data_IF_404184929834
#
_entry.id   IF_404184929834
#
_cell.length_a   1.000
_cell.length_b   1.000
_cell.length_c   1.000
_cell.angle_alpha   90.00
_cell.angle_beta   90.00
_cell.angle_gamma   90.00
#
_symmetry.space_group_name_H-M   'P 1'
#
loop_
_entity.id
_entity.type
_entity.pdbx_description
1 polymer ?
#
# COMPACT_ATOMS: atom_id res chain seq x y z
N UNK A 1 -14.43 3.02 5.05
CA UNK A 1 -15.83 3.20 4.39
C UNK A 1 -16.47 4.12 5.72
N UNK A 2 -16.88 5.44 5.14
CA UNK A 2 -17.50 5.95 5.78
C UNK A 2 -19.33 5.80 6.43
N UNK A 3 -19.88 5.55 7.13
CA UNK A 3 -21.11 4.99 7.35
C UNK A 3 -21.72 6.52 7.24
N UNK A 4 -23.07 6.67 6.18
CA UNK A 4 -23.16 7.50 5.65
C UNK A 4 -24.07 7.73 7.21
N UNK A 5 -23.83 8.86 8.14
CA UNK A 5 -25.14 9.41 9.16
C UNK A 5 -26.63 9.35 9.07
N UNK A 6 -26.89 9.74 7.99
CA UNK A 6 -28.46 9.36 7.76
C UNK A 6 -28.86 7.87 7.59
N UNK A 7 -28.17 7.23 7.37
CA UNK A 7 -28.45 5.47 7.87
C UNK A 7 -28.27 4.66 8.81
N UNK A 8 -27.64 5.67 9.78
CA UNK A 8 -27.68 5.14 10.73
C UNK A 8 -28.38 5.87 11.90
N UNK A 9 -29.16 7.14 11.29
CA UNK A 9 -29.84 7.85 11.80
C UNK A 9 -31.57 6.61 11.54
N UNK A 10 -31.16 6.37 10.39
CA UNK A 10 -32.58 6.00 10.28
C UNK A 10 -32.93 4.23 10.60
N UNK A 11 -31.86 3.72 10.98
CA UNK A 11 -31.51 2.64 11.60
C UNK A 11 -32.06 2.58 13.08
N UNK A 12 -31.60 3.95 13.66
CA UNK A 12 -32.10 4.72 15.12
C UNK A 12 -33.87 4.99 15.15
N UNK A 13 -33.83 5.18 14.04
CA UNK A 13 -35.24 5.39 14.30
C UNK A 13 -36.34 4.74 14.00
N UNK A 14 -36.27 3.66 12.85
CA UNK A 14 -36.53 2.58 12.95
C UNK A 14 -36.41 1.82 14.06
N UNK A 15 -35.68 1.40 14.86
CA UNK A 15 -35.45 0.53 16.18
C UNK A 15 -36.18 1.50 17.41
N UNK A 16 -36.30 3.16 17.26
CA UNK A 16 -37.13 3.97 17.96
C UNK A 16 -38.82 3.67 18.02
N UNK A 17 -39.47 3.43 16.66
CA UNK A 17 -40.29 3.12 15.99
C UNK A 17 -40.72 2.02 16.48
N UNK A 18 -39.89 0.47 16.77
CA UNK A 18 -40.27 -0.40 17.39
C UNK A 18 -40.26 -0.47 18.73
N UNK A 19 -39.65 0.46 19.63
CA UNK A 19 -39.45 0.92 20.72
C UNK A 19 -40.54 1.06 21.70
N UNK A 20 -41.59 1.86 21.00
CA UNK A 20 -42.81 2.24 22.14
C UNK A 20 -43.27 0.87 22.90
N UNK A 21 -43.08 -0.21 22.76
CA UNK A 21 -42.97 -1.47 24.16
C UNK A 21 -41.60 -1.85 24.92
N UNK A 22 -41.67 -1.03 26.06
CA UNK A 22 -40.37 -1.59 26.71
C UNK A 22 -39.90 -2.42 26.51
N UNK A 23 -38.46 -2.32 26.05
CA UNK A 23 -37.76 -3.16 26.32
C UNK A 23 -36.18 -2.56 26.42
N UNK A 24 -35.62 -3.38 27.01
CA UNK A 24 -33.85 -3.28 27.70
C UNK A 24 -32.74 -2.87 26.64
N UNK A 25 -32.44 -1.36 26.77
CA UNK A 25 -31.12 -1.06 26.14
C UNK A 25 -30.06 -1.91 25.68
N UNK A 26 -29.51 -2.81 26.39
CA UNK A 26 -28.89 -4.06 25.82
C UNK A 26 -29.62 -4.92 24.42
N UNK A 27 -30.63 -4.90 24.73
CA UNK A 27 -31.39 -5.63 23.74
C UNK A 27 -31.19 -4.91 22.65
N UNK A 28 -31.54 -3.64 22.38
CA UNK A 28 -31.31 -2.53 21.31
C UNK A 28 -30.17 -2.09 20.96
N UNK A 29 -28.86 -2.04 21.70
CA UNK A 29 -27.74 -2.08 21.00
C UNK A 29 -27.32 -3.33 20.12
N UNK A 30 -27.74 -4.70 20.59
CA UNK A 30 -27.39 -5.88 20.29
C UNK A 30 -28.75 -5.66 18.65
N UNK A 31 -29.79 -5.57 18.40
CA UNK A 31 -30.40 -4.77 17.18
C UNK A 31 -29.49 -4.50 16.33
N UNK A 32 -29.43 -3.23 16.53
CA UNK A 32 -28.15 -2.23 16.21
C UNK A 32 -27.15 -2.90 15.54
N UNK A 33 -25.86 -3.62 16.23
CA UNK A 33 -25.23 -4.38 15.80
C UNK A 33 -25.76 -5.63 14.65
N UNK A 34 -27.02 -6.40 14.86
CA UNK A 34 -27.24 -7.38 14.29
C UNK A 34 -27.49 -6.58 12.87
N UNK A 35 -27.75 -5.28 13.26
CA UNK A 35 -28.62 -4.83 11.45
C UNK A 35 -27.41 -4.32 11.03
N UNK A 36 -26.67 -3.39 11.45
CA UNK A 36 -25.33 -3.79 11.33
C UNK A 36 -24.74 -4.11 10.43
N UNK A 37 -24.39 -5.52 10.75
CA UNK A 37 -23.60 -6.71 10.54
C UNK A 37 -24.68 -7.23 9.37
N UNK A 38 -25.83 -6.84 9.40
CA UNK A 38 -26.78 -7.91 7.98
C UNK A 38 -26.56 -6.81 7.27
N UNK A 39 -26.44 -5.92 7.43
CA UNK A 39 -26.01 -4.76 6.20
C UNK A 39 -24.67 -4.68 5.70
N UNK A 40 -23.47 -4.93 6.52
CA UNK A 40 -22.50 -5.43 5.95
C UNK A 40 -22.29 -6.32 4.97
N UNK A 41 -23.73 -7.58 5.33
CA UNK A 41 -23.70 -8.90 4.52
C UNK A 41 -24.07 -8.61 3.45
N UNK A 42 -25.69 -7.96 3.34
CA UNK A 42 -26.23 -7.48 2.01
C UNK A 42 -25.21 -5.83 1.63
N UNK A 43 -24.34 -6.34 0.70
CA UNK A 43 -24.13 -4.94 -0.12
C UNK A 43 -24.66 -5.43 -1.68
N UNK A 44 -25.01 -4.01 -2.08
CA UNK A 44 -25.37 -4.18 -3.16
C UNK A 44 -24.60 -4.87 -4.61
N UNK A 45 -25.33 -5.67 -5.61
CA UNK A 45 -24.07 -6.27 -6.33
C UNK A 45 -23.48 -4.73 -7.25
N UNK A 46 -22.27 -4.55 -7.71
CA UNK A 46 -22.03 -3.81 -8.42
C UNK A 46 -20.20 -3.29 -8.29
N UNK A 47 -19.48 -2.68 -9.65
CA UNK A 47 -18.55 -2.33 -9.11
C UNK A 47 -18.46 -0.64 -8.72
N UNK A 48 -18.20 -0.57 -7.77
CA UNK A 48 -17.72 0.99 -7.09
C UNK A 48 -16.52 1.44 -6.53
N UNK A 49 -16.26 2.11 -7.75
CA UNK A 49 -14.73 3.00 -7.67
C UNK A 49 -14.80 4.30 -8.19
N UNK A 50 -15.05 5.15 -6.66
CA UNK A 50 -15.54 6.56 -7.10
C UNK A 50 -13.85 7.06 -7.95
N UNK A 51 -13.67 7.71 -9.22
CA UNK A 51 -12.96 8.81 -9.37
C UNK A 51 -11.48 8.17 -8.91
N UNK A 52 -10.72 8.15 -9.77
CA UNK A 52 -9.60 8.02 -10.66
C UNK A 52 -8.54 9.29 -9.11
N UNK A 53 -8.29 7.89 -8.67
CA UNK A 53 -7.34 8.75 -7.37
C UNK A 53 -5.85 8.24 -7.87
N UNK A 54 -5.27 9.54 -7.94
CA UNK A 54 -3.80 9.91 -8.88
C UNK A 54 -2.93 9.36 -7.52
N UNK A 55 -3.58 9.20 -6.06
CA UNK A 55 -3.13 8.62 -5.47
C UNK A 55 -3.36 7.23 -4.42
N UNK A 56 -3.68 6.66 -5.61
CA UNK A 56 -4.34 5.27 -4.94
C UNK A 56 -2.78 4.38 -4.50
N UNK A 57 -3.12 4.48 -2.73
CA UNK A 57 -2.22 3.87 -2.00
C UNK A 57 -2.68 2.67 -2.09
N UNK A 58 -0.69 1.77 -1.49
CA UNK A 58 -0.47 0.91 -1.65
C UNK A 58 -1.57 -0.12 -0.51
N UNK A 59 -1.90 0.26 0.30
CA UNK A 59 -3.10 -0.25 1.20
C UNK A 59 -4.08 0.24 1.27
N UNK A 60 -5.50 -0.59 0.24
CA UNK A 60 -6.42 0.52 0.01
C UNK A 60 -7.58 -0.92 0.48
N UNK A 61 -7.29 -1.74 1.08
CA UNK A 61 -8.21 -2.55 1.76
C UNK A 61 -7.67 -3.75 3.02
N UNK A 62 -7.73 -3.12 3.94
CA UNK A 62 -7.35 -3.13 5.22
C UNK A 62 -7.50 -5.14 5.87
N UNK A 63 -8.29 -5.48 4.96
CA UNK A 63 -8.78 -6.92 5.26
C UNK A 63 -8.39 -8.16 4.61
N UNK A 64 -7.12 -7.29 3.50
CA UNK A 64 -6.36 -8.17 2.39
C UNK A 64 -4.87 -7.73 2.87
N UNK A 65 -3.57 -8.43 2.17
CA UNK A 65 -2.13 -8.24 2.19
C UNK A 65 -2.49 -7.11 1.01
N UNK A 66 -1.53 -6.22 0.62
CA UNK A 66 -1.62 -5.26 -0.83
C UNK A 66 -1.55 -6.37 -1.80
N UNK A 67 -0.42 -7.07 -2.01
CA UNK A 67 -0.11 -8.06 -2.86
C UNK A 67 -1.69 -8.46 -3.12
N UNK A 68 -2.49 -9.16 -2.38
CA UNK A 68 -3.47 -9.77 -2.58
C UNK A 68 -4.67 -9.11 -3.23
N UNK A 69 -4.80 -8.07 -2.54
CA UNK A 69 -5.71 -6.65 -3.16
C UNK A 69 -5.81 -6.41 -4.61
N UNK A 70 -4.30 -5.86 -4.85
CA UNK A 70 -3.86 -5.47 -6.24
C UNK A 70 -3.90 -6.71 -7.11
N UNK A 71 -3.53 -7.69 -7.22
CA UNK A 71 -3.61 -8.62 -7.89
C UNK A 71 -5.30 -8.88 -7.96
N UNK A 72 -5.72 -9.13 -7.15
CA UNK A 72 -7.51 -9.47 -7.29
C UNK A 72 -8.07 -8.16 -7.97
N UNK A 73 -7.36 -7.27 -7.88
CA UNK A 73 -8.06 -5.83 -8.36
C UNK A 73 -7.24 -5.71 -10.42
N UNK A 74 -6.53 -6.35 -10.54
CA UNK A 74 -5.69 -6.35 -11.76
C UNK A 74 -6.56 -7.53 -12.53
N UNK A 75 -6.84 -8.72 -11.86
CA UNK A 75 -7.50 -9.21 -12.65
C UNK A 75 -8.84 -9.35 -13.15
N UNK A 76 -9.68 -8.66 -12.28
CA UNK A 76 -10.93 -7.76 -12.37
C UNK A 76 -11.08 -6.98 -13.16
N UNK A 77 -10.11 -6.21 -13.55
CA UNK A 77 -9.80 -5.20 -14.57
C UNK A 77 -10.07 -5.84 -15.87
N UNK A 78 -9.14 -6.57 -15.65
CA UNK A 78 -8.58 -7.30 -17.15
C UNK A 78 -9.61 -8.11 -17.86
N UNK A 79 -10.32 -8.79 -17.06
CA UNK A 79 -11.21 -9.48 -16.93
C UNK A 79 -12.32 -8.69 -17.58
N UNK A 80 -13.05 -7.29 -17.34
CA UNK A 80 -14.13 -6.91 -17.68
C UNK A 80 -13.79 -5.89 -18.64
N UNK A 81 -12.39 -5.45 -19.05
CA UNK A 81 -12.33 -5.11 -19.82
C UNK A 81 -11.78 -6.07 -21.36
N UNK A 82 -11.47 -7.34 -20.92
CA UNK A 82 -11.28 -8.38 -22.32
C UNK A 82 -13.06 -8.27 -22.38
N UNK A 83 -13.64 -8.77 -21.58
CA UNK A 83 -14.88 -8.77 -21.36
C UNK A 83 -15.66 -7.58 -22.52
N UNK A 84 -15.43 -6.19 -22.20
CA UNK A 84 -15.79 -5.36 -22.83
C UNK A 84 -15.22 -5.09 -24.28
N UNK A 85 -14.10 -5.72 -25.07
CA UNK A 85 -13.57 -5.75 -26.05
C UNK A 85 -14.60 -6.47 -26.96
N UNK A 86 -14.59 -7.99 -26.40
CA UNK A 86 -15.34 -8.98 -26.85
C UNK A 86 -16.97 -8.51 -27.38
N UNK A 87 -17.67 -7.58 -26.69
CA UNK A 87 -18.84 -7.19 -26.54
C UNK A 87 -19.72 -8.32 -25.71
N UNK A 88 -19.13 -8.72 -24.79
CA UNK A 88 -19.97 -9.86 -23.69
C UNK A 88 -20.49 -8.61 -22.77
N UNK A 89 -20.16 -7.86 -22.32
CA UNK A 89 -20.39 -6.78 -21.28
C UNK A 89 -20.42 -5.40 -21.71
N UNK A 90 -21.30 -4.55 -22.00
CA UNK A 90 -21.53 -3.57 -22.14
C UNK A 90 -20.99 -2.61 -20.51
N UNK A 91 -19.74 -2.28 -20.79
CA UNK A 91 -19.39 -1.24 -19.25
C UNK A 91 -19.65 0.22 -18.79
N UNK A 92 -20.58 0.58 -20.28
CA UNK A 92 -21.34 1.74 -19.43
C UNK A 92 -22.35 1.23 -18.36
N UNK A 93 -23.09 0.46 -18.30
CA UNK A 93 -24.02 0.23 -17.83
C UNK A 93 -23.50 -0.09 -16.08
N UNK A 94 -22.20 0.12 -15.85
CA UNK A 94 -21.39 -0.57 -14.54
C UNK A 94 -20.86 0.75 -14.13
N UNK A 95 -20.28 1.49 -14.77
CA UNK A 95 -20.09 2.90 -14.69
C UNK A 95 -20.71 3.74 -14.34
N UNK A 96 -20.63 5.02 -13.45
CA UNK A 96 -21.83 6.28 -13.42
C UNK A 96 -21.12 7.39 -14.56
N UNK A 97 -21.88 7.53 -15.36
CA UNK A 97 -21.67 9.03 -16.73
C UNK A 97 -20.49 9.52 -16.54
N UNK A 98 -19.31 9.11 -15.83
CA UNK A 98 -18.35 10.12 -15.65
C UNK A 98 -16.76 10.10 -16.43
N UNK A 99 -16.84 8.28 -17.03
CA UNK A 99 -15.60 8.18 -17.84
C UNK A 99 -16.16 8.03 -19.18
N UNK A 100 -15.58 9.50 -19.71
CA UNK A 100 -15.39 9.85 -21.20
C UNK A 100 -15.08 8.26 -22.02
N UNK A 101 -14.66 7.60 -21.34
CA UNK A 101 -13.59 6.17 -22.46
C UNK A 101 -14.13 4.94 -21.35
N UNK A 102 -14.50 4.47 -21.38
CA UNK A 102 -14.30 3.70 -20.18
C UNK A 102 -13.36 2.01 -20.34
N UNK A 103 -13.42 2.35 -21.74
CA UNK A 103 -12.09 1.53 -21.73
C UNK A 103 -10.89 1.75 -21.53
N UNK A 104 -10.27 3.13 -21.84
CA UNK A 104 -9.41 3.62 -21.47
C UNK A 104 -9.41 3.61 -19.83
N UNK A 105 -10.21 3.92 -19.17
CA UNK A 105 -10.28 3.89 -18.00
C UNK A 105 -10.04 2.35 -17.19
N UNK A 106 -10.42 1.49 -17.72
CA UNK A 106 -10.00 -0.05 -17.25
C UNK A 106 -8.23 -0.21 -17.85
N UNK A 107 -7.91 0.53 -19.08
CA UNK A 107 -6.43 0.03 -19.31
C UNK A 107 -6.07 0.95 -18.38
N UNK A 108 -6.12 1.76 -17.91
CA UNK A 108 -5.30 2.69 -17.10
C UNK A 108 -5.16 2.41 -16.00
N UNK A 109 -5.99 1.63 -15.46
CA UNK A 109 -6.05 1.01 -13.79
C UNK A 109 -5.50 -0.55 -14.55
N UNK A 110 -5.30 -0.96 -15.16
CA UNK A 110 -4.73 -2.27 -15.62
C UNK A 110 -3.22 -1.68 -15.51
N UNK A 111 -2.84 -0.69 -15.78
CA UNK A 111 -1.32 -0.51 -16.04
C UNK A 111 -0.72 -0.07 -14.48
N UNK A 112 -1.59 0.75 -14.08
CA UNK A 112 -1.81 1.26 -12.69
C UNK A 112 -1.07 -0.22 -11.54
N UNK A 113 -1.96 -0.94 -11.84
CA UNK A 113 -2.21 -2.23 -10.32
C UNK A 113 -0.51 -3.06 -10.93
N UNK A 114 -0.58 -3.18 -12.35
CA UNK A 114 0.72 -3.85 -12.46
C UNK A 114 1.81 -3.06 -12.07
N UNK A 115 2.35 -1.36 -11.94
CA UNK A 115 3.27 -1.24 -11.51
C UNK A 115 3.25 -1.41 -9.85
N UNK A 116 1.96 -1.19 -9.13
CA UNK A 116 2.05 -1.23 -7.99
C UNK A 116 2.41 -2.74 -7.64
N UNK A 117 1.62 -3.79 -8.25
CA UNK A 117 2.54 -5.14 -7.75
C UNK A 117 4.21 -5.46 -8.46
N UNK A 118 4.65 -4.60 -9.58
CA UNK A 118 5.63 -4.97 -9.48
C UNK A 118 6.54 -4.04 -8.03
N UNK A 119 5.97 -2.46 -7.81
CA UNK A 119 6.57 -2.56 -6.71
C UNK A 119 6.37 -2.98 -5.65
N UNK A 120 5.41 -4.24 -5.18
CA UNK A 120 5.42 -4.91 -4.07
C UNK A 120 6.29 -6.35 -4.33
N UNK A 121 6.58 -6.03 -6.00
CA UNK A 121 7.04 -7.59 -5.70
C UNK A 121 9.22 -7.73 -5.84
N UNK A 122 9.20 -6.07 -5.64
CA UNK A 122 11.04 -5.78 -6.23
C UNK A 122 11.17 -6.39 -6.98
N UNK A 123 11.01 -7.32 -8.15
CA UNK A 123 11.00 -7.53 -9.27
C UNK A 123 11.25 -6.84 -11.10
N UNK A 124 12.18 -7.55 -11.35
CA UNK A 124 12.10 -6.47 -12.94
C UNK A 124 10.91 -7.34 -14.13
N UNK A 125 10.53 -8.92 -13.51
CA UNK A 125 9.78 -9.70 -14.01
C UNK A 125 8.15 -10.03 -13.64
N UNK A 126 7.89 -8.66 -13.20
CA UNK A 126 6.12 -8.97 -12.49
C UNK A 126 5.56 -9.73 -13.14
N UNK A 127 5.25 -9.65 -14.73
CA UNK A 127 4.68 -10.62 -15.82
C UNK A 127 4.71 -12.07 -15.53
N UNK A 128 5.60 -12.69 -15.27
CA UNK A 128 6.24 -13.74 -15.37
C UNK A 128 5.68 -14.58 -14.20
N UNK A 129 5.44 -13.77 -12.67
CA UNK A 129 4.40 -14.34 -11.95
C UNK A 129 3.16 -13.76 -11.79
N UNK A 130 2.59 -12.96 -12.17
CA UNK A 130 1.34 -12.78 -12.37
C UNK A 130 0.33 -13.89 -13.59
N UNK A 131 1.68 -14.17 -14.74
CA UNK A 131 1.06 -15.77 -15.30
C UNK A 131 1.28 -16.86 -14.62
N UNK A 132 1.45 -17.07 -13.10
CA UNK A 132 1.38 -18.60 -12.54
C UNK A 132 0.33 -18.00 -12.21
N UNK A 133 -0.36 -16.81 -11.63
CA UNK A 133 -1.03 -16.42 -10.49
C UNK A 133 -2.60 -16.52 -11.72
N UNK A 134 -2.73 -16.41 -12.77
CA UNK A 134 -3.30 -16.61 -13.50
C UNK A 134 -3.79 -18.26 -14.04
N UNK A 135 -2.23 -18.76 -14.18
CA UNK A 135 -2.37 -20.35 -14.26
C UNK A 135 -2.69 -20.54 -13.18
N UNK A 136 -2.35 -20.58 -11.87
CA UNK A 136 -3.37 -21.29 -10.72
C UNK A 136 -4.87 -20.86 -10.66
N UNK A 137 -4.97 -19.57 -11.17
CA UNK A 137 -6.85 -19.41 -10.76
C UNK A 137 -7.67 -20.51 -11.63
N UNK A 138 -7.58 -21.42 -12.32
CA UNK A 138 -8.29 -22.26 -12.55
C UNK A 138 -8.50 -23.18 -10.72
N UNK A 139 -7.84 -23.19 -10.21
CA UNK A 139 -8.05 -24.26 -9.03
C UNK A 139 -9.29 -23.69 -8.46
N UNK A 140 -9.21 -22.73 -8.40
CA UNK A 140 -10.44 -21.98 -7.40
C UNK A 140 -11.78 -21.74 -8.38
N UNK A 141 -11.65 -21.35 -9.53
CA UNK A 141 -12.91 -22.02 -10.54
C UNK A 141 -13.85 -22.76 -10.45
N UNK A 142 -12.83 -24.37 -10.21
CA UNK A 142 -13.68 -25.30 -9.94
C UNK A 142 -14.63 -25.67 -8.97
N UNK A 143 -14.36 -24.56 -7.97
CA UNK A 143 -15.31 -24.83 -6.99
C UNK A 143 -16.43 -24.12 -7.18
N UNK A 144 -17.09 -23.38 -8.69
CA UNK A 144 -18.16 -22.62 -8.71
C UNK A 144 -18.95 -21.60 -7.97
N UNK A 145 -17.89 -20.81 -6.74
CA UNK A 145 -18.37 -19.99 -6.07
C UNK A 145 -19.25 -18.89 -6.62
N UNK A 146 -20.49 -19.19 -6.22
CA UNK A 146 -20.95 -17.57 -7.04
C UNK A 146 -21.16 -16.06 -5.39
N UNK A 147 -20.50 -15.23 -6.32
CA UNK A 147 -19.81 -13.85 -5.03
C UNK A 147 -21.13 -13.11 -5.01
N UNK A 148 -22.33 -13.93 -4.09
CA UNK A 148 -23.75 -13.23 -4.53
C UNK A 148 -23.94 -11.83 -3.10
N UNK A 149 -22.87 -12.53 -2.05
CA UNK A 149 -22.48 -11.49 -0.55
C UNK A 149 -21.78 -11.25 -0.11
N UNK A 150 -21.06 -10.42 0.78
CA UNK A 150 -20.05 -10.00 0.78
C UNK A 150 -19.17 -10.97 1.82
N UNK A 151 -19.74 -12.36 2.53
CA UNK A 151 -19.13 -13.40 3.37
C UNK A 151 -18.86 -14.61 1.95
N UNK A 152 -19.26 -14.48 1.38
CA UNK A 152 -19.04 -15.12 0.13
C UNK A 152 -17.69 -14.91 -0.75
N UNK A 153 -17.54 -13.42 -0.79
CA UNK A 153 -16.70 -12.84 -1.66
C UNK A 153 -15.31 -12.78 -0.55
N UNK A 154 -15.54 -12.67 0.48
CA UNK A 154 -14.39 -12.39 1.67
C UNK A 154 -13.85 -14.05 1.75
N UNK A 155 -14.78 -15.15 1.80
CA UNK A 155 -14.30 -16.11 1.60
C UNK A 155 -13.55 -16.54 0.49
N UNK A 156 -13.81 -16.39 -1.00
CA UNK A 156 -12.76 -16.29 -1.56
C UNK A 156 -12.10 -15.46 -1.75
N UNK A 157 -11.75 -14.26 -1.43
CA UNK A 157 -10.55 -14.05 -1.48
C UNK A 157 -9.74 -13.97 -0.30
N UNK A 158 -10.24 -14.84 1.09
CA UNK A 158 -9.16 -15.69 1.59
C UNK A 158 -8.59 -16.64 1.33
N UNK A 159 -9.84 -17.31 0.17
CA UNK A 159 -8.95 -18.35 -0.15
C UNK A 159 -8.20 -18.22 -1.66
N UNK A 160 -8.22 -17.64 -1.83
CA UNK A 160 -7.01 -16.72 -3.02
C UNK A 160 -6.27 -16.47 -2.44
N UNK A 161 -5.65 -15.47 -1.40
CA UNK A 161 -4.67 -15.58 -0.58
C UNK A 161 -4.20 -16.16 -0.13
N UNK A 162 -4.79 -17.31 0.45
CA UNK A 162 -3.90 -18.59 1.25
C UNK A 162 -3.47 -19.62 -0.31
N UNK A 163 -4.23 -19.70 -1.12
CA UNK A 163 -4.40 -21.33 -2.00
C UNK A 163 -3.53 -20.65 -2.95
N UNK A 164 -3.49 -19.21 -3.42
CA UNK A 164 -2.73 -18.90 -4.99
C UNK A 164 -1.64 -18.20 -4.18
N UNK A 165 -1.89 -16.78 -3.88
CA UNK A 165 -0.85 -15.71 -3.13
C UNK A 165 0.03 -16.08 -2.51
N UNK A 166 0.05 -16.87 -1.10
CA UNK A 166 1.05 -16.90 -0.42
C UNK A 166 1.82 -17.96 -0.57
N UNK A 167 1.82 -19.24 -1.52
CA UNK A 167 2.57 -19.88 -1.68
C UNK A 167 3.66 -19.34 -2.86
N UNK A 168 3.24 -18.24 -3.70
CA UNK A 168 4.06 -17.28 -4.72
C UNK A 168 4.41 -16.81 -4.15
N UNK A 169 4.33 -15.89 -3.41
CA UNK A 169 5.13 -14.89 -2.55
C UNK A 169 6.54 -15.88 -2.13
N UNK A 170 6.12 -16.56 -1.58
CA UNK A 170 7.32 -17.49 -0.80
C UNK A 170 8.07 -17.99 -1.87
N UNK A 171 7.41 -18.34 -2.96
CA UNK A 171 8.70 -19.10 -3.98
C UNK A 171 8.66 -18.29 -5.39
N UNK A 172 8.45 -16.30 -5.22
CA UNK A 172 8.56 -15.96 -6.47
C UNK A 172 9.93 -16.06 -7.48
N UNK A 173 11.19 -15.84 -6.51
CA UNK A 173 12.36 -16.38 -6.93
C UNK A 173 12.56 -17.34 -8.26
N UNK A 174 12.27 -18.98 -6.86
CA UNK A 174 12.34 -19.98 -7.47
C UNK A 174 11.22 -19.78 -9.00
N UNK A 175 10.12 -19.76 -9.03
CA UNK A 175 9.16 -19.81 -10.14
C UNK A 175 9.86 -18.73 -11.05
N UNK A 176 10.12 -17.82 -10.98
CA UNK A 176 10.90 -17.16 -12.21
C UNK A 176 12.35 -17.86 -12.89
N UNK A 177 12.93 -18.59 -11.77
CA UNK A 177 13.91 -19.28 -12.43
C UNK A 177 13.39 -20.52 -13.04
N UNK A 178 12.25 -21.17 -12.61
CA UNK A 178 12.16 -22.47 -13.38
C UNK A 178 11.18 -22.07 -14.90
N UNK A 179 10.49 -20.69 -14.61
CA UNK A 179 9.86 -20.11 -15.68
C UNK A 179 10.73 -20.23 -16.98
N UNK A 180 11.51 -18.99 -16.26
CA UNK A 180 12.88 -19.08 -17.59
C UNK A 180 13.23 -20.26 -18.17
N UNK A 181 13.98 -21.37 -16.93
CA UNK A 181 14.42 -22.60 -17.43
C UNK A 181 13.43 -23.53 -18.38
N UNK A 182 11.98 -23.66 -18.26
CA UNK A 182 11.44 -23.88 -19.03
C UNK A 182 11.36 -23.44 -20.36
N UNK A 183 11.33 -22.10 -20.42
CA UNK A 183 11.26 -21.34 -21.28
C UNK A 183 12.44 -21.45 -22.49
N UNK A 184 13.42 -21.30 -21.73
CA UNK A 184 14.86 -21.94 -22.11
C UNK A 184 14.69 -23.00 -23.37
N UNK A 185 14.55 -24.28 -22.44
CA UNK A 185 13.69 -25.22 -23.46
C UNK A 185 12.97 -25.33 -24.40
N UNK A 186 11.80 -25.04 -24.16
CA UNK A 186 11.48 -24.24 -25.36
C UNK A 186 11.61 -23.88 -26.17
N UNK A 187 12.81 -22.75 -26.23
CA UNK A 187 13.39 -22.02 -27.27
C UNK A 187 14.43 -22.80 -28.09
N UNK A 188 15.12 -23.99 -27.34
CA UNK A 188 16.02 -24.46 -28.00
C UNK A 188 15.38 -25.57 -28.98
N UNK A 189 14.40 -26.40 -28.55
CA UNK A 189 13.16 -27.09 -29.44
C UNK A 189 13.32 -26.35 -30.72
N UNK A 190 13.18 -24.90 -30.81
CA UNK A 190 12.82 -23.98 -32.20
C UNK A 190 13.58 -23.22 -32.65
N UNK A 191 15.02 -24.13 -32.25
CA UNK A 191 16.09 -23.16 -33.36
C UNK A 191 16.70 -21.68 -33.61
N UNK A 192 16.14 -20.85 -32.48
CA UNK A 192 16.53 -19.70 -32.54
C UNK A 192 17.46 -19.14 -31.60
N UNK A 193 18.48 -18.41 -32.84
CA UNK A 193 20.11 -18.03 -32.67
C UNK A 193 20.20 -17.21 -31.46
N UNK A 194 19.09 -17.27 -30.76
CA UNK A 194 19.38 -15.79 -29.21
C UNK A 194 19.49 -16.63 -27.98
N UNK A 195 19.60 -17.99 -28.14
CA UNK A 195 19.86 -19.32 -27.17
C UNK A 195 21.36 -18.49 -26.41
N UNK A 196 21.97 -18.46 -26.80
CA UNK A 196 24.05 -18.12 -26.32
C UNK A 196 23.51 -16.62 -25.40
N UNK A 197 22.90 -15.67 -25.73
CA UNK A 197 22.62 -14.32 -25.38
C UNK A 197 21.68 -14.23 -23.98
N UNK A 198 20.86 -14.81 -23.85
CA UNK A 198 20.08 -15.37 -22.74
C UNK A 198 20.54 -16.35 -22.15
N UNK A 199 21.34 -17.08 -22.46
CA UNK A 199 21.94 -18.41 -21.60
C UNK A 199 23.66 -17.34 -20.45
N UNK A 200 23.91 -16.51 -21.60
CA UNK A 200 25.26 -15.74 -20.88
C UNK A 200 24.55 -14.98 -19.66
N UNK A 201 23.04 -14.11 -20.15
CA UNK A 201 22.60 -13.22 -18.81
C UNK A 201 21.81 -13.90 -17.15
N UNK A 202 21.92 -14.84 -17.73
CA UNK A 202 21.64 -16.00 -16.46
C UNK A 202 22.55 -17.44 -16.23
N UNK A 203 23.89 -17.29 -16.49
CA UNK A 203 24.70 -18.02 -16.19
C UNK A 203 24.31 -19.08 -15.39
N UNK A 204 24.59 -20.34 -16.04
CA UNK A 204 24.35 -21.81 -15.38
C UNK A 204 25.27 -22.41 -14.10
N UNK A 205 24.90 -22.53 -12.62
CA UNK A 205 25.83 -22.93 -11.80
C UNK A 205 26.44 -23.92 -12.37
N UNK A 206 25.97 -24.83 -12.78
CA UNK A 206 26.64 -26.40 -13.16
C UNK A 206 27.85 -26.28 -14.15
N UNK A 207 27.83 -24.60 -15.05
CA UNK A 207 28.88 -24.83 -15.74
C UNK A 207 30.07 -23.83 -14.90
N UNK A 208 29.32 -22.81 -13.64
CA UNK A 208 30.54 -21.81 -13.49
C UNK A 208 29.32 -21.98 -11.76
N UNK A 209 30.53 -23.30 -11.22
CA UNK A 209 30.26 -23.61 -9.35
C UNK A 209 30.59 -22.67 -8.80
N UNK A 210 31.22 -21.57 -9.14
CA UNK A 210 31.57 -20.11 -7.94
C UNK A 210 30.87 -18.96 -8.75
N UNK A 211 29.87 -19.41 -9.44
CA UNK A 211 28.82 -18.10 -9.60
C UNK A 211 27.96 -17.49 -8.61
N UNK A 212 27.78 -18.10 -7.56
CA UNK A 212 27.36 -17.86 -6.77
C UNK A 212 27.36 -16.78 -5.77
N UNK A 213 29.34 -16.75 -5.26
CA UNK A 213 29.86 -15.94 -5.03
C UNK A 213 30.43 -14.74 -5.71
N UNK A 214 30.26 -14.61 -6.76
CA UNK A 214 30.29 -13.15 -7.87
C UNK A 214 28.74 -12.66 -8.00
N UNK A 215 27.73 -13.09 -8.28
CA UNK A 215 26.28 -12.79 -8.09
C UNK A 215 26.17 -11.65 -7.05
N UNK A 216 26.25 -10.49 -8.09
CA UNK A 216 25.46 -8.85 -7.46
C UNK A 216 24.65 -9.27 -5.81
N UNK A 217 24.85 -9.62 -4.82
CA UNK A 217 23.93 -9.84 -3.63
C UNK A 217 23.83 -8.36 -3.20
N UNK A 218 22.01 -7.59 -3.30
CA UNK A 218 21.79 -6.45 -2.55
C UNK A 218 22.38 -6.55 -1.73
N UNK A 219 22.73 -5.50 -0.57
CA UNK A 219 22.72 -5.22 1.14
C UNK A 219 21.49 -5.28 1.14
N UNK A 220 20.87 -5.59 1.86
CA UNK A 220 19.64 -5.24 2.20
C UNK A 220 19.25 -3.74 2.92
N UNK A 221 18.22 -3.06 2.83
CA UNK A 221 17.87 -1.86 3.17
C UNK A 221 16.64 -1.96 3.66
N UNK A 222 16.65 -0.96 4.73
CA UNK A 222 15.16 -0.64 5.52
C UNK A 222 14.13 -0.48 4.50
N UNK A 223 14.53 -0.09 3.12
CA UNK A 223 13.26 -0.28 2.37
C UNK A 223 12.40 -1.84 2.09
N UNK A 224 13.77 -2.25 1.99
CA UNK A 224 13.40 -3.55 1.21
C UNK A 224 12.71 -4.54 2.57
N UNK A 225 13.19 -4.29 4.03
CA UNK A 225 12.61 -4.94 4.85
C UNK A 225 11.16 -4.69 5.07
N UNK A 226 10.94 -2.81 5.08
CA UNK A 226 9.06 -2.75 5.07
C UNK A 226 8.33 -3.29 3.96
N UNK A 227 9.00 -3.63 2.59
CA UNK A 227 8.37 -3.98 1.47
C UNK A 227 8.00 -5.55 1.86
N UNK A 228 8.81 -6.72 2.51
CA UNK A 228 9.16 -7.62 3.04
C UNK A 228 7.70 -7.73 4.02
N UNK A 229 8.16 -6.68 4.96
CA UNK A 229 6.88 -7.15 6.08
C UNK A 229 5.71 -6.77 5.43
N UNK A 230 5.24 -6.00 4.78
CA UNK A 230 3.75 -5.43 4.35
C UNK A 230 3.66 -6.56 2.80
N UNK A 231 4.42 -7.25 2.48
CA UNK A 231 4.40 -8.41 1.90
C UNK A 231 3.46 -9.71 2.69
N UNK A 232 4.51 -9.93 3.80
CA UNK A 232 4.11 -10.98 4.49
C UNK A 232 2.80 -11.02 5.61
N UNK A 233 2.76 -9.26 5.84
CA UNK A 233 1.77 -9.45 7.21
C UNK A 233 0.25 -8.02 6.65
N UNK A 234 -0.66 -9.19 6.45
CA UNK A 234 -2.18 -8.26 6.67
C UNK A 234 -2.46 -7.18 7.65
N UNK A 235 -1.92 -8.06 9.30
CA UNK A 235 -2.66 -7.55 10.35
C UNK A 235 -2.11 -6.55 10.97
N UNK A 236 -2.96 -5.07 11.23
CA UNK A 236 -1.94 -4.21 11.83
C UNK A 236 -2.03 -4.45 13.64
N UNK A 237 -1.91 -5.54 13.68
CA UNK A 237 -2.69 -6.34 15.01
C UNK A 237 -1.64 -7.08 15.48
N UNK A 238 -0.71 -7.40 14.68
CA UNK A 238 0.21 -8.58 14.87
C UNK A 238 1.62 -7.92 15.25
N UNK A 239 1.70 -6.95 14.66
CA UNK A 239 3.36 -6.07 15.06
C UNK A 239 2.95 -4.27 15.06
N UNK A 240 2.42 -3.92 16.20
CA UNK A 240 1.49 -2.65 16.08
C UNK A 240 2.55 -1.99 16.31
N UNK A 241 3.58 -2.10 16.85
CA UNK A 241 4.86 -1.59 16.93
C UNK A 241 5.62 -1.14 15.78
N UNK A 242 6.04 -2.20 14.70
CA UNK A 242 6.25 -2.20 13.23
C UNK A 242 5.72 -1.04 12.62
N UNK A 243 4.05 -1.33 12.97
CA UNK A 243 3.03 -0.47 11.75
C UNK A 243 3.54 1.27 12.38
N UNK A 244 3.57 0.99 13.08
CA UNK A 244 3.28 2.56 13.93
C UNK A 244 4.51 3.02 13.66
N UNK A 245 5.91 2.85 13.45
CA UNK A 245 7.26 2.79 13.25
C UNK A 245 7.34 3.15 11.37
N UNK A 246 6.41 2.10 10.66
CA UNK A 246 6.46 2.69 9.52
C UNK A 246 5.41 3.29 8.64
N UNK A 247 4.72 3.72 9.68
CA UNK A 247 3.86 5.05 9.10
C UNK A 247 4.38 6.12 9.91
N UNK A 248 5.22 5.99 10.41
CA UNK A 248 5.91 7.36 11.31
C UNK A 248 7.47 7.68 10.53
N UNK A 249 7.93 6.35 10.12
CA UNK A 249 9.65 6.24 10.51
C UNK A 249 10.63 8.29 9.65
N UNK A 250 9.42 8.31 8.81
CA UNK A 250 10.20 9.85 8.28
C UNK A 250 10.02 10.80 9.40
N UNK A 251 8.75 10.77 9.69
CA UNK A 251 8.87 11.75 11.42
C UNK A 251 9.60 11.45 12.72
N UNK A 252 9.94 10.49 12.61
CA UNK A 252 10.31 9.91 14.00
C UNK A 252 11.96 10.23 13.35
N UNK A 253 12.40 10.14 12.06
CA UNK A 253 13.95 10.90 11.69
C UNK A 253 14.20 12.24 12.25
N UNK A 254 13.24 12.97 12.56
CA UNK A 254 13.45 14.25 12.89
C UNK A 254 13.73 14.31 14.27
N UNK A 255 13.73 13.19 15.33
CA UNK A 255 13.53 13.32 16.95
C UNK A 255 15.34 13.78 17.19
N UNK A 256 16.03 13.69 16.53
CA UNK A 256 17.69 13.61 16.55
C UNK A 256 17.58 15.41 16.53
N UNK A 257 16.79 16.38 16.17
CA UNK A 257 16.92 17.78 15.92
C UNK A 257 16.53 17.94 17.06
N UNK A 258 15.68 17.70 17.97
CA UNK A 258 15.09 17.90 19.32
C UNK A 258 15.86 18.33 20.30
N UNK A 259 17.05 18.01 20.18
CA UNK A 259 17.69 18.37 21.61
C UNK A 259 18.41 19.74 21.31
N UNK A 260 19.27 19.68 19.83
CA UNK A 260 19.82 20.87 19.29
C UNK A 260 19.28 21.77 19.47
N UNK A 261 17.53 22.08 19.00
CA UNK A 261 16.73 23.12 19.18
C UNK A 261 17.11 23.76 20.21
N UNK A 262 16.26 22.38 21.03
CA UNK A 262 15.96 23.03 22.71
C UNK A 262 17.82 23.11 23.38
N UNK A 263 18.54 23.09 22.90
CA UNK A 263 20.01 23.67 23.32
C UNK A 263 19.91 25.00 22.85
N UNK A 264 20.00 25.39 21.62
CA UNK A 264 20.06 26.52 21.66
C UNK A 264 18.94 27.23 21.90
N UNK A 265 17.66 27.15 22.07
CA UNK A 265 16.71 28.15 22.60
C UNK A 265 16.59 28.38 24.18
N UNK A 266 17.49 27.25 24.88
CA UNK A 266 17.86 27.26 26.32
C UNK A 266 18.87 28.19 26.24
N UNK A 267 19.90 28.26 25.35
CA UNK A 267 20.84 29.51 25.44
C UNK A 267 20.55 30.56 25.25
N UNK A 268 19.71 30.84 24.23
CA UNK A 268 19.30 32.25 24.19
C UNK A 268 18.52 32.69 25.53
N UNK A 269 17.73 31.79 25.70
CA UNK A 269 17.04 32.25 26.75
C UNK A 269 17.83 32.55 28.05
N UNK A 270 18.73 31.87 28.26
CA UNK A 270 20.07 32.47 29.56
C UNK A 270 20.90 33.63 28.87
N UNK A 271 21.10 34.01 28.02
CA UNK A 271 21.56 34.67 27.15
C UNK A 271 21.15 36.18 27.49
N UNK A 272 19.25 35.78 27.50
CA UNK A 272 18.40 37.54 26.73
C UNK A 272 17.76 37.46 27.57
N UNK A 273 17.11 36.45 28.31
CA UNK A 273 15.65 36.69 28.92
C UNK A 273 15.42 37.58 29.70
N UNK A 274 16.50 38.55 29.98
CA UNK A 274 16.69 39.77 30.99
C UNK A 274 17.22 40.84 30.21
N UNK A 275 18.09 40.77 29.48
CA UNK A 275 19.46 41.63 28.76
C UNK A 275 18.52 42.55 28.10
N UNK A 276 17.32 42.08 27.33
CA UNK A 276 16.68 42.68 25.98
C UNK A 276 15.21 43.32 26.46
N UNK A 277 15.00 43.87 26.02
CA UNK A 277 13.21 44.28 26.18
C UNK A 277 12.99 43.95 25.19
N UNK A 278 11.19 43.26 25.21
CA UNK A 278 10.73 43.14 24.06
C UNK A 278 10.98 43.38 22.74
N UNK A 279 10.29 45.21 22.69
CA UNK A 279 11.12 46.06 21.80
C UNK A 279 12.26 46.24 21.36
N UNK A 280 13.74 45.57 21.68
CA UNK A 280 14.30 45.07 21.53
C UNK A 280 14.67 44.29 20.77
N UNK A 281 14.44 43.10 21.48
CA UNK A 281 14.24 42.02 20.68
C UNK A 281 14.01 41.42 19.32
N UNK A 282 12.29 42.68 18.95
CA UNK A 282 11.78 42.54 17.66
C UNK A 282 12.77 43.01 16.19
N UNK A 283 13.91 43.73 17.30
CA UNK A 283 14.56 44.29 15.62
C UNK A 283 15.81 44.01 15.88
N UNK A 284 16.58 43.38 16.85
CA UNK A 284 17.61 42.64 16.59
C UNK A 284 18.19 41.61 16.44
N UNK A 285 19.08 41.42 15.15
CA UNK A 285 19.28 40.17 14.71
C UNK A 285 20.15 39.07 15.53
N UNK A 286 20.23 38.06 15.30
CA UNK A 286 21.12 37.19 15.65
C UNK A 286 22.30 37.05 15.68
N UNK A 287 22.13 37.52 14.42
CA UNK A 287 23.69 37.67 14.03
C UNK A 287 24.39 38.66 14.16
N UNK A 288 24.13 39.71 14.67
CA UNK A 288 24.70 40.90 15.77
C UNK A 288 25.68 40.65 17.04
N UNK A 289 25.09 38.81 17.71
CA UNK A 289 25.83 38.68 18.60
C UNK A 289 27.07 37.80 18.48
N UNK A 290 27.55 37.43 16.92
CA UNK A 290 28.36 36.13 16.49
C UNK A 290 29.70 37.03 16.84
N UNK A 291 30.28 38.18 16.42
CA UNK A 291 31.54 38.67 16.40
C UNK A 291 31.91 38.13 18.16
N UNK A 292 30.92 38.53 19.37
CA UNK A 292 30.83 38.65 20.29
C UNK A 292 30.75 37.20 21.64
N UNK A 293 30.37 36.45 20.49
CA UNK A 293 30.18 35.04 20.92
C UNK A 293 30.26 33.95 20.26
N UNK A 294 31.36 33.10 19.78
CA UNK A 294 31.72 32.29 18.92
C UNK A 294 31.24 31.15 19.51
N UNK A 295 30.85 30.83 20.52
CA UNK A 295 29.31 29.64 21.01
C UNK A 295 28.43 30.34 20.60
N UNK A 296 27.40 30.76 20.48
CA UNK A 296 26.52 31.45 19.76
C UNK A 296 26.44 31.26 18.97
N UNK A 297 27.77 31.87 17.54
CA UNK A 297 27.43 31.25 16.24
C UNK A 297 27.39 29.68 15.80
N UNK A 298 28.26 28.94 17.28
CA UNK A 298 28.62 27.21 16.70
C UNK A 298 26.81 26.78 16.94
N UNK A 299 26.25 27.09 17.60
CA UNK A 299 24.65 26.76 18.37
C UNK A 299 23.94 27.01 17.37
N UNK A 300 24.03 28.32 16.84
CA UNK A 300 23.37 28.43 15.41
C UNK A 300 23.58 28.09 14.32
N UNK A 301 24.84 27.81 13.53
CA UNK A 301 25.05 26.56 12.47
C UNK A 301 24.54 25.28 12.49
N UNK A 302 24.84 24.78 14.12
CA UNK A 302 24.34 24.03 13.96
C UNK A 302 22.60 23.62 13.96
N UNK A 303 22.02 24.65 14.60
CA UNK A 303 20.32 24.51 14.85
C UNK A 303 19.76 24.84 13.42
N UNK A 304 20.20 25.80 12.44
CA UNK A 304 20.20 26.44 11.62
C UNK A 304 20.44 24.89 10.07
N UNK A 305 21.11 24.41 10.88
CA UNK A 305 20.92 23.31 9.57
C UNK A 305 20.19 21.82 9.90
N UNK A 306 19.56 21.87 11.11
CA UNK A 306 18.58 21.19 11.77
C UNK A 306 17.40 21.34 11.41
N UNK A 307 17.00 23.06 12.20
CA UNK A 307 15.89 23.57 11.39
C UNK A 307 15.58 23.32 10.07
N UNK A 308 16.66 23.07 9.36
CA UNK A 308 15.77 23.48 7.61
C UNK A 308 15.55 21.86 7.12
N UNK A 309 15.85 21.45 7.71
CA UNK A 309 15.54 19.72 7.22
C UNK A 309 14.36 19.26 7.83
N UNK A 310 13.80 20.27 8.75
CA UNK A 310 12.15 20.04 9.34
C UNK A 310 11.45 20.30 7.85
N UNK A 311 10.19 19.35 7.63
CA UNK A 311 9.04 19.66 6.80
C UNK A 311 7.96 20.48 7.31
N UNK A 312 8.43 21.84 7.77
CA UNK A 312 7.61 22.76 7.61
C UNK A 312 6.48 23.08 6.77
N UNK A 313 5.66 21.99 6.32
CA UNK A 313 4.12 22.28 5.74
C UNK A 313 4.07 23.66 6.15
N UNK A 314 3.34 24.37 5.40
CA UNK A 314 3.03 25.40 5.84
C UNK A 314 2.12 25.51 6.50
N UNK A 315 1.07 25.40 8.18
CA UNK A 315 0.64 25.57 8.50
C UNK A 315 0.05 27.01 8.12
N UNK A 316 -0.36 26.91 7.28
CA UNK A 316 -1.69 28.20 6.38
C UNK A 316 -2.79 28.11 7.31
#
# INVERSE_FOLDING_TARGET
MKISPAKVYKAAWDYMVVLDTQKDIEQGLKYIENYIQSFKEDIAPGYFYNSHDENAKLDTKPDLKPITFRTLHFLLHSILFAFSEIGFIKLDSILDDQAQDVLEYFKQHIIQDYHLIQQLLEHKQPHIWLYQVIASFHRLTQKKIPLKNNKVLKEFESSFEAEIIDPLIQSTHGTIQEFNRNYIEYIQESDADIYPYIAELKQNTQKYPLLEYFNYIKLPSLQDFWQQFTLLHSNSSAFPLLNLLQEKIYELSYLPSLPIITNFTNYLMKKFNYQISRDQANSTQIKDFFDQDPKLQDLFATFENKWNILPFESVR
#
